data_IF_851519689125
#
_entry.id   IF_851519689125
#
_cell.length_a   1.000
_cell.length_b   1.000
_cell.length_c   1.000
_cell.angle_alpha   90.00
_cell.angle_beta   90.00
_cell.angle_gamma   90.00
#
_symmetry.space_group_name_H-M   'P 1'
#
loop_
_entity.id
_entity.type
_entity.pdbx_description
1 polymer ?
#
# COMPACT_ATOMS: atom_id res chain seq x y z
N UNK A 1 10.16 -11.53 6.91
CA UNK A 1 9.72 -10.40 5.86
C UNK A 1 8.02 -11.20 5.32
N UNK A 2 7.91 -12.66 5.01
CA UNK A 2 6.90 -13.36 4.19
C UNK A 2 5.66 -12.70 4.84
N UNK A 3 5.59 -13.27 6.16
CA UNK A 3 4.74 -13.22 7.32
C UNK A 3 3.87 -11.55 7.09
N UNK A 4 4.71 -10.36 7.54
CA UNK A 4 4.49 -9.43 7.56
C UNK A 4 3.81 -8.89 6.10
N UNK A 5 4.34 -9.19 4.87
CA UNK A 5 4.09 -9.38 3.81
C UNK A 5 2.17 -9.83 3.25
N UNK A 6 2.55 -10.82 4.19
CA UNK A 6 0.79 -11.48 4.35
C UNK A 6 0.11 -10.84 4.96
N UNK A 7 -0.06 -9.91 6.02
CA UNK A 7 -0.72 -9.59 6.87
C UNK A 7 -1.03 -8.23 6.24
N UNK A 8 0.44 -7.30 5.42
CA UNK A 8 0.06 -6.28 4.86
C UNK A 8 -1.15 -6.85 3.41
N UNK A 9 -0.92 -7.78 2.95
CA UNK A 9 -1.71 -8.44 1.56
C UNK A 9 -3.27 -8.48 1.88
N UNK A 10 -3.24 -8.87 3.76
CA UNK A 10 -4.88 -9.33 3.51
C UNK A 10 -5.34 -7.84 4.41
N UNK A 11 -4.46 -6.99 4.87
CA UNK A 11 -5.30 -5.81 5.09
C UNK A 11 -5.47 -4.82 3.94
N UNK A 12 -4.53 -4.92 2.70
CA UNK A 12 -4.98 -4.17 2.03
C UNK A 12 -6.10 -4.22 0.91
N UNK A 13 -6.27 -5.83 0.94
CA UNK A 13 -7.80 -6.61 0.17
C UNK A 13 -9.08 -5.87 1.48
N UNK A 14 -8.75 -5.98 2.85
CA UNK A 14 -9.91 -5.39 3.83
C UNK A 14 -9.91 -3.87 3.44
N UNK A 15 -8.91 -3.09 3.00
CA UNK A 15 -9.00 -1.42 2.50
C UNK A 15 -9.85 -1.38 1.75
N UNK A 16 -9.70 -2.02 0.48
CA UNK A 16 -10.26 -2.18 -1.10
C UNK A 16 -11.54 -2.41 -0.42
N UNK A 17 -12.21 -3.31 0.11
CA UNK A 17 -13.37 -3.97 0.60
C UNK A 17 -14.28 -2.81 1.17
N UNK A 18 -13.20 -1.85 1.91
CA UNK A 18 -14.54 -1.47 2.82
C UNK A 18 -14.17 0.32 2.17
N UNK A 19 -13.76 0.32 1.19
CA UNK A 19 -13.89 1.45 0.59
C UNK A 19 -15.15 1.56 -0.98
N UNK A 20 -15.94 0.19 -1.14
CA UNK A 20 -17.16 0.20 -1.74
C UNK A 20 -17.86 1.54 -0.78
N UNK A 21 -17.78 1.70 0.29
CA UNK A 21 -18.84 2.69 1.26
C UNK A 21 -18.53 4.11 0.36
N UNK A 22 -17.31 4.67 -0.37
CA UNK A 22 -16.99 5.94 -0.54
C UNK A 22 -17.56 6.11 -1.95
N UNK A 23 -17.79 7.35 -2.64
CA UNK A 23 -18.30 7.65 -3.96
C UNK A 23 -16.96 7.72 -5.08
N UNK A 24 -15.41 7.27 -4.15
CA UNK A 24 -14.40 7.25 -5.15
C UNK A 24 -13.95 5.47 -4.83
N UNK A 25 -14.86 4.77 -4.20
CA UNK A 25 -14.43 3.47 -3.91
C UNK A 25 -13.45 2.59 -4.91
N UNK A 26 -13.76 2.75 -6.44
CA UNK A 26 -12.81 2.51 -7.72
C UNK A 26 -11.22 3.14 -7.63
N UNK A 27 -11.13 4.24 -6.92
CA UNK A 27 -10.19 5.03 -7.40
C UNK A 27 -9.26 4.31 -6.58
N UNK A 28 -9.84 4.32 -4.87
CA UNK A 28 -8.89 3.76 -3.78
C UNK A 28 -9.23 2.45 -3.82
N UNK A 29 -9.54 1.79 -4.18
CA UNK A 29 -9.53 0.15 -4.38
C UNK A 29 -8.97 -0.32 -5.38
N UNK A 30 -8.79 0.21 -6.26
CA UNK A 30 -7.16 0.04 -7.53
C UNK A 30 -5.35 0.37 -6.43
N UNK A 31 -5.68 1.54 -5.77
CA UNK A 31 -4.45 1.63 -5.19
C UNK A 31 -3.70 0.55 -4.12
N UNK A 32 -4.87 0.34 -3.34
CA UNK A 32 -5.11 -1.03 -2.40
C UNK A 32 -4.73 -2.22 -2.91
N UNK A 33 -5.78 -2.82 -3.98
CA UNK A 33 -5.61 -3.79 -4.83
C UNK A 33 -3.71 -3.91 -5.43
N UNK A 34 -3.82 -2.76 -5.59
CA UNK A 34 -2.08 -2.94 -6.02
C UNK A 34 -0.99 -2.99 -5.38
N UNK A 35 -1.01 -2.83 -4.05
CA UNK A 35 -0.60 -3.05 -3.22
C UNK A 35 -0.32 -4.51 -2.34
N UNK A 36 -2.22 -4.64 -2.53
CA UNK A 36 -2.07 -6.34 -1.84
C UNK A 36 -1.69 -7.52 -2.83
N UNK A 37 -1.49 -7.44 -4.20
CA UNK A 37 -0.83 -8.07 -5.30
C UNK A 37 0.51 -8.02 -5.13
N UNK A 38 1.05 -7.08 -4.83
CA UNK A 38 2.56 -6.89 -4.43
C UNK A 38 3.06 -7.46 -3.21
N UNK A 39 2.18 -7.15 -2.36
CA UNK A 39 2.39 -7.96 -0.93
C UNK A 39 1.96 -9.59 -1.26
N UNK A 40 1.31 -9.98 -1.26
CA UNK A 40 0.89 -11.25 -1.90
C UNK A 40 2.45 -11.79 -2.39
N UNK A 41 2.45 -11.55 -3.97
CA UNK A 41 3.72 -12.24 -4.77
C UNK A 41 4.75 -11.86 -3.38
N UNK A 42 4.99 -10.74 -2.20
CA UNK A 42 6.51 -11.19 -2.13
C UNK A 42 6.05 -12.39 -0.73
N UNK A 43 5.10 -12.08 0.23
CA UNK A 43 4.47 -13.18 0.73
C UNK A 43 4.89 -14.57 0.26
N UNK A 44 4.22 -14.96 -0.71
CA UNK A 44 4.32 -16.34 -1.40
C UNK A 44 4.70 -16.65 -2.62
N UNK A 45 5.77 -15.85 -3.55
CA UNK A 45 5.98 -16.44 -4.30
C UNK A 45 7.16 -15.12 -4.89
N UNK A 46 8.06 -14.77 -3.57
CA UNK A 46 9.06 -13.80 -3.87
C UNK A 46 9.82 -13.85 -5.39
N UNK A 47 10.30 -14.90 -5.40
CA UNK A 47 11.12 -15.31 -6.55
C UNK A 47 10.53 -14.90 -8.03
N UNK A 48 9.05 -14.68 -7.87
CA UNK A 48 8.58 -14.39 -9.39
C UNK A 48 8.67 -13.12 -9.73
N UNK A 49 8.98 -12.22 -8.27
CA UNK A 49 8.83 -10.83 -8.54
C UNK A 49 10.79 -10.29 -8.69
N UNK A 50 10.92 -10.60 -10.37
CA UNK A 50 12.39 -10.63 -10.47
C UNK A 50 12.15 -10.03 -12.17
N UNK A 51 13.17 -9.27 -12.62
CA UNK A 51 13.20 -8.53 -13.47
C UNK A 51 11.97 -7.46 -13.67
N UNK A 52 11.50 -6.81 -14.73
CA UNK A 52 10.60 -5.98 -15.61
C UNK A 52 9.16 -5.86 -14.18
N UNK A 53 9.04 -6.91 -13.36
CA UNK A 53 8.25 -6.83 -12.13
C UNK A 53 9.03 -6.73 -10.99
N UNK A 54 10.09 -6.18 -11.00
CA UNK A 54 10.83 -5.92 -10.03
C UNK A 54 10.82 -4.34 -10.42
N UNK A 55 11.35 -4.05 -11.23
CA UNK A 55 11.06 -2.89 -11.81
C UNK A 55 9.97 -2.09 -11.85
N UNK A 56 8.80 -2.62 -11.98
CA UNK A 56 7.51 -2.46 -11.81
C UNK A 56 6.76 -2.22 -10.37
N UNK A 57 7.59 -2.79 -9.47
CA UNK A 57 7.38 -2.73 -8.06
C UNK A 57 8.29 -1.19 -7.58
N UNK A 58 9.03 -1.28 -8.24
CA UNK A 58 9.91 0.25 -8.03
C UNK A 58 9.11 1.52 -8.44
N UNK A 59 8.50 1.58 -9.51
CA UNK A 59 7.39 2.46 -9.75
C UNK A 59 6.56 2.66 -9.16
N UNK A 60 5.81 1.62 -8.93
CA UNK A 60 4.71 1.89 -7.59
C UNK A 60 5.26 2.57 -6.99
N UNK A 61 5.89 1.88 -6.30
CA UNK A 61 6.60 2.89 -4.75
C UNK A 61 6.97 3.74 -5.17
N UNK A 62 8.04 4.57 -6.53
CA UNK A 62 7.71 6.16 -6.64
C UNK A 62 6.49 7.00 -6.80
N UNK A 63 5.49 6.11 -7.29
CA UNK A 63 4.27 6.40 -7.61
C UNK A 63 3.29 6.75 -5.76
N UNK A 64 3.65 5.74 -5.20
CA UNK A 64 3.12 5.93 -3.53
C UNK A 64 3.84 6.89 -2.81
N UNK A 65 5.28 6.99 -3.17
CA UNK A 65 5.99 8.21 -2.64
C UNK A 65 5.53 9.51 -3.08
N UNK A 66 4.86 9.58 -4.34
CA UNK A 66 4.16 10.44 -4.73
C UNK A 66 2.97 11.09 -4.28
N UNK A 67 2.37 10.03 -3.88
CA UNK A 67 1.23 9.95 -3.57
C UNK A 67 0.85 10.49 -2.45
N UNK A 68 2.04 10.14 -1.32
CA UNK A 68 2.27 10.34 0.06
C UNK A 68 2.08 11.66 -0.22
N UNK A 69 3.28 12.63 -0.63
CA UNK A 69 3.42 13.98 -0.89
C UNK A 69 1.90 14.89 -0.89
N UNK A 70 1.49 14.24 -2.60
CA UNK A 70 0.28 15.02 -3.28
C UNK A 70 -1.21 14.86 -2.10
N UNK A 71 -1.26 13.68 -1.43
CA UNK A 71 -2.53 13.90 -0.65
C UNK A 71 -2.23 13.99 1.19
N UNK A 72 -0.68 14.45 0.77
CA UNK A 72 -0.70 14.61 2.48
C UNK A 72 -1.65 15.59 3.52
N UNK A 73 -2.92 15.02 4.15
CA UNK A 73 -3.45 15.85 4.72
C UNK A 73 -2.75 17.00 5.82
N UNK A 74 -3.90 17.87 4.69
CA UNK A 74 -3.74 19.59 5.51
C UNK A 74 -4.00 19.78 7.12
N UNK A 75 -5.36 18.78 7.19
CA UNK A 75 -6.06 18.66 8.27
C UNK A 75 -5.23 18.97 9.66
N UNK A 76 -5.33 19.96 10.38
CA UNK A 76 -4.49 19.90 11.88
C UNK A 76 -5.22 18.79 12.85
N UNK A 77 -3.96 18.08 13.32
CA UNK A 77 -4.36 16.80 14.32
C UNK A 77 -4.86 16.07 13.38
N UNK A 78 -5.07 15.53 12.05
CA UNK A 78 -5.30 14.75 11.28
C UNK A 78 -5.32 13.26 11.54
N UNK A 79 -4.04 12.97 12.48
CA UNK A 79 -3.71 11.70 13.40
C UNK A 79 -4.97 11.07 14.42
N UNK A 80 -5.82 12.32 15.10
CA UNK A 80 -6.80 12.11 16.13
C UNK A 80 -8.07 11.10 15.18
N UNK A 81 -8.07 10.37 15.56
CA UNK A 81 -9.60 9.78 15.58
C UNK A 81 -11.08 10.50 15.15
N UNK A 82 -11.24 11.57 16.12
CA UNK A 82 -12.27 12.37 15.60
C UNK A 82 -12.13 13.20 14.54
N UNK A 83 -11.01 13.37 14.15
CA UNK A 83 -10.36 14.42 12.56
C UNK A 83 -10.55 13.12 11.78
N UNK A 84 -9.45 12.02 11.63
CA UNK A 84 -9.36 11.02 10.10
C UNK A 84 -10.62 10.24 10.04
N UNK A 85 -11.86 10.05 11.15
CA UNK A 85 -12.98 9.12 11.13
C UNK A 85 -13.76 10.15 10.17
N UNK A 86 -14.04 11.33 10.41
CA UNK A 86 -14.75 12.44 10.08
C UNK A 86 -14.31 13.29 8.73
N UNK A 87 -12.81 12.92 8.46
CA UNK A 87 -12.31 13.70 7.25
C UNK A 87 -12.03 12.95 6.23
N UNK A 88 -13.00 13.01 5.01
CA UNK A 88 -12.43 11.83 4.11
C UNK A 88 -10.80 12.44 3.35
N UNK A 89 -10.32 13.48 3.29
CA UNK A 89 -8.94 13.60 3.04
C UNK A 89 -7.78 13.50 3.89
N UNK A 90 -8.07 13.63 5.08
CA UNK A 90 -7.60 12.74 6.44
C UNK A 90 -7.45 11.47 6.09
N UNK A 91 -8.27 10.67 5.77
CA UNK A 91 -8.40 9.21 5.86
C UNK A 91 -7.86 9.00 4.77
N UNK A 92 -7.92 9.66 3.38
CA UNK A 92 -7.14 8.68 2.20
C UNK A 92 -5.53 9.42 2.49
N UNK A 93 -5.52 10.72 3.01
CA UNK A 93 -3.88 10.69 2.99
C UNK A 93 -3.30 9.67 3.81
N UNK A 94 -4.00 9.21 5.07
CA UNK A 94 -3.28 8.19 5.94
C UNK A 94 -3.62 6.84 4.98
N UNK A 95 -4.51 6.62 4.38
CA UNK A 95 -4.17 5.46 3.26
C UNK A 95 -3.57 5.39 2.24
N UNK A 96 -2.99 6.61 1.64
CA UNK A 96 -1.80 6.65 0.63
C UNK A 96 -0.17 6.03 1.51
N UNK A 97 -0.47 6.87 2.58
CA UNK A 97 0.60 6.39 3.80
C UNK A 97 0.86 4.94 4.21
N UNK A 98 0.04 4.52 4.53
CA UNK A 98 -0.10 2.86 4.30
C UNK A 98 0.19 2.30 3.30
N UNK A 99 -0.34 2.70 2.43
CA UNK A 99 -0.25 2.42 0.87
C UNK A 99 1.33 2.19 0.52
N UNK A 100 2.19 3.13 0.86
CA UNK A 100 3.67 3.46 0.69
C UNK A 100 4.44 2.36 2.08
N UNK A 101 3.81 1.88 3.14
CA UNK A 101 4.08 1.48 4.00
C UNK A 101 4.35 -0.11 3.78
N UNK A 102 3.15 -0.48 3.17
CA UNK A 102 2.65 -1.72 2.55
C UNK A 102 3.82 -2.64 1.33
N UNK A 103 4.06 -1.15 -0.10
CA UNK A 103 4.85 -1.38 -0.72
C UNK A 103 6.32 -1.53 -0.42
N UNK A 104 6.69 -0.83 0.65
CA UNK A 104 8.34 -0.76 1.31
C UNK A 104 8.62 -2.23 2.05
N UNK A 105 7.58 -2.69 2.71
CA UNK A 105 7.47 -4.04 3.26
C UNK A 105 7.61 -5.28 1.63
N UNK A 106 7.09 -4.99 0.94
CA UNK A 106 6.96 -6.10 -0.03
C UNK A 106 8.31 -5.85 -1.00
N UNK A 107 8.82 -4.70 -1.47
CA UNK A 107 10.32 -4.57 -1.82
C UNK A 107 11.33 -4.79 -0.53
N UNK A 108 11.27 -4.82 0.49
CA UNK A 108 12.27 -5.20 1.41
C UNK A 108 12.06 -7.16 2.00
N UNK A 109 10.77 -7.28 1.58
CA UNK A 109 10.80 -9.11 0.85
C UNK A 109 11.51 -9.61 0.34
N UNK A 110 11.21 -8.94 -0.89
CA UNK A 110 11.76 -8.96 -2.72
C UNK A 110 13.39 -9.37 -2.22
N UNK A 111 13.84 -7.91 -1.90
CA UNK A 111 15.24 -7.81 -1.75
C UNK A 111 15.93 -8.98 -1.02
N UNK A 112 15.33 -8.89 0.20
CA UNK A 112 16.24 -10.08 1.25
C UNK A 112 16.17 -11.65 0.19
N UNK A 113 15.03 -11.70 -0.49
CA UNK A 113 15.27 -12.94 -1.02
C UNK A 113 16.01 -13.38 -2.04
N UNK A 114 16.26 -12.54 -3.00
CA UNK A 114 17.07 -12.49 -3.75
C UNK A 114 18.61 -12.34 -3.23
N UNK A 115 18.42 -12.14 -2.07
CA UNK A 115 20.31 -12.09 -1.53
C UNK A 115 20.52 -13.64 -1.06
N UNK A 116 19.90 -14.00 -0.92
CA UNK A 116 19.38 -15.94 0.11
C UNK A 116 19.43 -16.89 -1.48
N UNK A 117 19.79 -16.58 -2.97
CA UNK A 117 19.86 -17.72 -3.63
C UNK A 117 21.02 -16.76 -4.98
#
# INVERSE_FOLDING_TARGET
MRVISAVFCILMVLFAAVQYNDPDALFWGVIYGVAAIWCGLAAFRPASVSGAAKTLLVVCLAIAVFGVVWFWPQTPGFWRQEVWWNTETAREGMGMAITLAALGVAWLAVRRGSAQA
#
